data_IF_352474448927
#
_entry.id   IF_352474448927
#
_cell.length_a   1.000
_cell.length_b   1.000
_cell.length_c   1.000
_cell.angle_alpha   90.00
_cell.angle_beta   90.00
_cell.angle_gamma   90.00
#
_symmetry.space_group_name_H-M   'P 1'
#
loop_
_entity.id
_entity.type
_entity.pdbx_description
1 polymer ?
#
# COMPACT_ATOMS: atom_id res chain seq x y z
N UNK A 1 8.69 -10.33 -5.85
CA UNK A 1 8.05 -10.43 -5.18
C UNK A 1 8.43 -9.57 -3.69
N UNK A 2 7.91 -7.83 -3.68
CA UNK A 2 8.45 -7.23 -3.12
C UNK A 2 7.13 -7.04 -1.70
N UNK A 3 7.36 -6.70 -0.40
CA UNK A 3 6.31 -6.54 0.51
C UNK A 3 6.97 -5.21 0.53
N UNK A 4 5.80 -4.08 0.42
CA UNK A 4 6.17 -2.27 0.94
C UNK A 4 5.25 -2.19 2.20
N UNK A 5 5.81 -1.83 3.21
CA UNK A 5 4.75 -1.76 4.45
C UNK A 5 5.42 0.12 4.67
N UNK A 6 4.49 0.93 5.11
CA UNK A 6 4.53 2.14 5.87
C UNK A 6 3.84 2.60 7.14
N UNK A 7 4.91 3.44 6.95
CA UNK A 7 4.30 3.75 9.07
C UNK A 7 3.05 5.07 9.00
N UNK A 8 2.00 5.19 9.63
CA UNK A 8 1.15 5.74 9.63
C UNK A 8 0.41 6.36 11.39
N UNK A 9 -0.05 7.39 11.37
CA UNK A 9 -0.43 7.73 12.80
C UNK A 9 -1.75 6.87 12.92
N UNK A 10 -2.43 6.27 11.68
CA UNK A 10 -3.73 5.63 12.02
C UNK A 10 -3.62 4.36 11.08
N UNK A 11 -4.32 3.16 11.19
CA UNK A 11 -4.41 2.38 9.29
C UNK A 11 -4.77 2.98 8.24
N UNK A 12 -5.38 3.88 8.21
CA UNK A 12 -5.99 4.53 6.83
C UNK A 12 -4.26 4.99 6.60
N UNK A 13 -3.89 6.02 7.00
CA UNK A 13 -2.70 6.76 6.51
C UNK A 13 -1.23 5.87 6.13
N UNK A 14 -1.58 5.21 7.17
CA UNK A 14 -0.16 3.72 7.22
C UNK A 14 -0.40 3.20 5.79
N UNK A 15 -1.93 3.04 5.33
CA UNK A 15 -2.08 2.38 3.62
C UNK A 15 -2.47 3.14 2.99
N UNK A 16 -2.57 4.82 3.19
CA UNK A 16 -2.31 5.06 2.12
C UNK A 16 -0.73 5.65 1.51
N UNK A 17 -0.12 5.82 2.48
CA UNK A 17 1.48 5.72 2.23
C UNK A 17 2.27 4.28 2.03
N UNK A 18 1.73 3.57 2.33
CA UNK A 18 2.10 1.76 1.37
C UNK A 18 2.30 1.82 -0.11
N UNK A 19 0.78 2.22 -0.08
CA UNK A 19 0.05 2.67 -1.84
C UNK A 19 0.75 3.49 -2.71
N UNK A 20 1.01 4.67 -1.73
CA UNK A 20 2.31 5.55 -2.35
C UNK A 20 3.26 4.95 -2.53
N UNK A 21 4.08 4.63 -1.69
CA UNK A 21 5.22 3.84 -1.70
C UNK A 21 5.50 3.23 -2.76
N UNK A 22 4.60 2.13 -2.83
CA UNK A 22 4.29 1.29 -4.36
C UNK A 22 5.21 1.79 -5.52
N UNK A 23 4.57 3.18 -5.94
CA UNK A 23 5.02 3.81 -6.69
C UNK A 23 6.64 4.40 -7.03
N UNK A 24 7.12 4.18 -5.87
CA UNK A 24 8.84 4.49 -6.00
C UNK A 24 9.88 3.31 -6.50
N UNK A 25 9.35 2.38 -6.73
CA UNK A 25 9.51 0.51 -7.34
C UNK A 25 9.08 0.57 -8.10
N UNK A 26 10.27 0.72 -9.29
CA UNK A 26 9.72 -0.16 -10.92
C UNK A 26 10.36 -1.45 -11.52
N UNK A 27 10.22 -2.08 -11.75
CA UNK A 27 10.66 -3.62 -12.40
C UNK A 27 9.45 -3.95 -13.18
N UNK A 28 9.87 -5.05 -14.60
CA UNK A 28 9.34 -5.81 -14.90
C UNK A 28 8.29 -6.60 -14.96
N UNK A 29 6.85 -6.89 -14.84
CA UNK A 29 5.75 -7.47 -15.00
C UNK A 29 5.18 -7.34 -13.27
N UNK A 30 5.75 -5.84 -12.64
CA UNK A 30 5.34 -5.50 -11.19
C UNK A 30 3.47 -5.42 -11.74
N UNK A 31 3.08 -5.96 -10.28
CA UNK A 31 1.35 -5.93 -10.40
C UNK A 31 1.18 -6.21 -9.25
N UNK A 32 0.23 -5.50 -8.19
CA UNK A 32 -0.17 -5.82 -6.95
C UNK A 32 -1.67 -4.99 -7.00
N UNK A 33 -2.29 -5.41 -5.73
CA UNK A 33 -3.93 -5.86 -5.45
C UNK A 33 -3.72 -4.15 -4.90
N UNK A 34 -4.92 -3.65 -5.35
CA UNK A 34 -5.55 -2.29 -5.14
C UNK A 34 -6.38 -2.69 -3.58
N UNK A 35 -6.71 -3.96 -3.06
CA UNK A 35 -7.48 -4.09 -2.22
C UNK A 35 -7.55 -4.19 -0.75
N UNK A 36 -6.02 -4.40 -0.95
CA UNK A 36 -5.29 -4.63 1.06
C UNK A 36 -5.53 -3.44 2.08
N UNK A 37 -6.16 -3.99 3.11
CA UNK A 37 -6.80 -3.17 3.69
C UNK A 37 -8.22 -2.60 3.62
N UNK A 38 -8.79 -2.66 2.20
CA UNK A 38 -9.81 -1.62 2.00
C UNK A 38 -10.89 -1.94 2.57
N UNK A 39 -11.11 -2.28 3.57
CA UNK A 39 -12.24 -2.72 5.03
C UNK A 39 -11.97 -1.49 6.06
N UNK A 40 -10.63 -1.11 5.69
CA UNK A 40 -10.34 -0.08 6.77
C UNK A 40 -10.91 1.19 6.64
N UNK A 41 -11.02 1.38 5.55
CA UNK A 41 -11.77 2.91 4.40
C UNK A 41 -13.11 2.69 5.31
N UNK A 42 -13.81 1.57 5.33
CA UNK A 42 -14.92 2.09 5.23
C UNK A 42 -15.46 1.52 7.28
N UNK A 43 -15.00 1.43 7.63
CA UNK A 43 -14.82 1.47 8.99
C UNK A 43 -14.59 2.96 9.88
#
# INVERSE_FOLDING_TARGET
VLGVTALGKDLKEARAKAYEATEWVDFDNKYMRHDIGKAIDEA
#
